data_IF_886620354384
#
_entry.id   IF_886620354384
#
_cell.length_a   1.000
_cell.length_b   1.000
_cell.length_c   1.000
_cell.angle_alpha   90.00
_cell.angle_beta   90.00
_cell.angle_gamma   90.00
#
_symmetry.space_group_name_H-M   'P 1'
#
loop_
_entity.id
_entity.type
_entity.pdbx_description
1 polymer ?
#
# COMPACT_ATOMS: atom_id res chain seq x y z
N UNK A 1 -5.33 29.99 10.77
CA UNK A 1 -6.37 29.57 10.33
C UNK A 1 -7.49 31.07 10.37
N UNK A 2 -8.35 31.78 9.35
CA UNK A 2 -8.84 32.31 9.07
C UNK A 2 -10.30 32.75 9.56
N UNK A 3 -10.93 33.63 10.82
CA UNK A 3 -11.81 32.65 11.52
C UNK A 3 -13.19 34.33 10.54
N UNK A 4 -12.62 35.00 10.31
CA UNK A 4 -13.37 36.04 9.07
C UNK A 4 -14.27 35.55 7.52
N UNK A 5 -13.20 34.30 7.22
CA UNK A 5 -13.99 34.16 5.95
C UNK A 5 -15.28 33.09 6.49
N UNK A 6 -15.47 32.70 7.35
CA UNK A 6 -16.71 31.86 7.67
C UNK A 6 -17.58 32.29 7.99
N UNK A 7 -17.70 33.19 8.44
CA UNK A 7 -18.50 34.22 9.38
C UNK A 7 -19.69 34.94 7.53
N UNK A 8 -18.73 35.39 7.03
CA UNK A 8 -19.23 35.83 5.50
C UNK A 8 -20.10 35.11 4.76
N UNK A 9 -19.62 33.41 4.69
CA UNK A 9 -20.96 32.87 4.01
C UNK A 9 -22.11 32.43 5.06
N UNK A 10 -21.92 32.76 6.70
CA UNK A 10 -22.98 32.36 7.18
C UNK A 10 -24.25 33.88 6.90
N UNK A 11 -23.81 34.69 6.57
CA UNK A 11 -24.71 35.98 6.45
C UNK A 11 -25.12 36.26 5.40
N UNK A 12 -24.54 35.21 4.40
CA UNK A 12 -25.15 35.27 2.85
C UNK A 12 -26.15 34.30 2.53
N UNK A 13 -26.12 32.90 3.55
CA UNK A 13 -27.19 32.56 3.69
C UNK A 13 -28.50 32.98 4.27
N UNK A 14 -27.94 33.54 5.38
CA UNK A 14 -29.26 33.72 6.22
C UNK A 14 -29.78 35.33 5.68
N UNK A 15 -29.50 35.88 4.46
CA UNK A 15 -30.26 37.15 3.91
C UNK A 15 -30.74 36.93 2.51
N UNK A 16 -31.20 35.48 1.95
CA UNK A 16 -32.09 35.60 1.17
C UNK A 16 -33.16 34.42 1.04
N UNK A 17 -33.75 33.92 2.35
CA UNK A 17 -35.19 33.54 2.36
C UNK A 17 -36.37 33.92 2.72
N UNK A 18 -37.33 34.32 1.99
CA UNK A 18 -37.71 35.34 2.41
C UNK A 18 -39.32 33.61 1.97
N UNK A 19 -39.85 33.56 3.34
CA UNK A 19 -40.85 32.96 3.90
C UNK A 19 -41.96 31.67 2.63
N UNK A 20 -42.17 32.49 1.68
CA UNK A 20 -43.33 32.20 1.12
C UNK A 20 -42.33 31.42 -0.56
N UNK A 21 -41.49 30.90 -0.79
CA UNK A 21 -40.63 30.46 -1.56
C UNK A 21 -40.62 29.01 -1.38
N UNK A 22 -40.44 29.11 0.17
CA UNK A 22 -40.14 27.96 0.65
C UNK A 22 -40.90 26.81 0.51
N UNK A 23 -41.89 26.98 -0.04
CA UNK A 23 -42.81 26.25 0.00
C UNK A 23 -43.38 25.31 -1.36
N UNK A 24 -43.48 26.47 -2.19
CA UNK A 24 -43.25 26.04 -4.03
C UNK A 24 -41.95 24.80 -4.46
N UNK A 25 -40.51 25.09 -3.52
CA UNK A 25 -39.49 23.71 -3.89
C UNK A 25 -39.97 22.66 -3.45
N UNK A 26 -40.96 22.13 -3.33
CA UNK A 26 -40.98 20.82 -2.97
C UNK A 26 -42.04 19.89 -3.73
N UNK A 27 -42.06 20.44 -5.22
CA UNK A 27 -43.14 19.25 -6.22
C UNK A 27 -42.62 19.14 -7.58
N UNK A 28 -41.28 19.80 -7.50
CA UNK A 28 -40.84 19.19 -9.37
C UNK A 28 -39.23 19.20 -8.88
N UNK A 29 -38.33 18.27 -8.67
CA UNK A 29 -37.16 17.61 -9.47
C UNK A 29 -36.97 16.04 -8.83
N UNK A 30 -38.14 15.36 -9.68
CA UNK A 30 -37.53 14.04 -9.42
C UNK A 30 -36.41 13.67 -10.83
N UNK A 31 -35.11 13.55 -10.58
CA UNK A 31 -34.08 12.86 -11.83
C UNK A 31 -32.97 13.38 -10.76
N UNK A 32 -32.39 12.12 -10.70
CA UNK A 32 -31.13 11.68 -10.30
C UNK A 32 -30.52 12.18 -9.73
N UNK A 33 -30.45 12.13 -8.27
CA UNK A 33 -28.80 12.42 -7.29
C UNK A 33 -28.84 10.78 -6.80
N UNK A 34 -27.73 10.17 -7.65
CA UNK A 34 -27.04 9.50 -7.36
C UNK A 34 -26.39 9.89 -6.19
N UNK A 35 -26.60 9.34 -4.83
CA UNK A 35 -25.81 10.03 -3.71
C UNK A 35 -24.34 8.93 -3.84
N UNK A 36 -23.47 9.74 -4.41
CA UNK A 36 -21.82 9.80 -4.32
C UNK A 36 -21.64 9.51 -2.81
N UNK A 37 -21.95 7.96 -2.12
CA UNK A 37 -21.36 7.67 -0.96
C UNK A 37 -19.82 7.86 -0.90
N UNK A 38 -19.22 8.41 -0.21
CA UNK A 38 -17.86 8.98 -0.09
C UNK A 38 -17.95 7.73 0.52
N UNK A 39 -16.62 6.73 -0.38
CA UNK A 39 -16.48 5.06 0.09
C UNK A 39 -15.68 5.57 1.13
N UNK A 40 -16.24 4.99 2.34
CA UNK A 40 -15.82 5.66 3.65
C UNK A 40 -14.06 5.31 3.95
N UNK A 41 -13.19 6.78 4.58
CA UNK A 41 -12.15 6.47 4.72
C UNK A 41 -11.96 4.91 5.49
N UNK A 42 -11.09 4.00 4.36
CA UNK A 42 -10.83 2.93 5.34
C UNK A 42 -10.59 2.38 6.47
N UNK A 43 -11.04 1.89 7.67
CA UNK A 43 -10.80 1.40 8.19
C UNK A 43 -9.17 0.54 7.65
N UNK A 44 -8.08 0.66 7.59
CA UNK A 44 -6.81 0.28 6.83
C UNK A 44 -6.80 -1.41 6.89
N UNK A 45 -7.68 -1.43 5.61
CA UNK A 45 -8.51 -3.03 5.95
C UNK A 45 -7.47 -3.88 6.18
N UNK A 46 -6.71 -4.57 6.84
CA UNK A 46 -5.94 -5.88 6.81
C UNK A 46 -6.29 -6.64 5.47
N UNK A 47 -4.85 -6.77 5.39
CA UNK A 47 -4.06 -7.21 3.95
C UNK A 47 -4.72 -9.09 4.01
N UNK A 48 -5.16 -9.18 2.71
CA UNK A 48 -5.70 -10.35 2.75
C UNK A 48 -4.85 -11.62 2.48
N UNK A 49 -5.40 -12.89 2.44
CA UNK A 49 -4.16 -14.30 3.00
C UNK A 49 -4.49 -14.86 1.87
N UNK A 50 -3.04 -15.20 0.75
CA UNK A 50 -3.41 -16.15 0.14
C UNK A 50 -4.66 -16.99 -0.42
N UNK A 51 -5.23 -16.93 -1.76
CA UNK A 51 -6.32 -17.79 -1.75
C UNK A 51 -7.50 -16.77 -1.65
N UNK A 52 -7.64 -15.90 -1.07
CA UNK A 52 -8.61 -14.97 -1.08
C UNK A 52 -8.98 -13.96 -2.01
N UNK A 53 -10.40 -14.07 -2.39
CA UNK A 53 -10.77 -12.93 -3.63
C UNK A 53 -9.76 -12.10 -3.61
N UNK A 54 -9.60 -11.24 -4.31
CA UNK A 54 -8.85 -10.17 -4.63
C UNK A 54 -9.36 -9.35 -6.19
N UNK A 55 -9.28 -7.72 -6.21
CA UNK A 55 -9.11 -7.26 -7.41
C UNK A 55 -7.86 -6.59 -8.01
N UNK A 56 -7.15 -6.03 -6.74
CA UNK A 56 -5.85 -5.46 -6.72
C UNK A 56 -4.66 -6.26 -6.30
N UNK A 57 -3.49 -5.89 -6.63
CA UNK A 57 -2.28 -6.21 -5.67
C UNK A 57 -1.95 -6.25 -4.49
N UNK A 58 -2.92 -5.05 -3.49
CA UNK A 58 -2.23 -4.13 -2.36
C UNK A 58 -3.72 -4.45 -1.91
N UNK A 59 -4.55 -5.02 -2.28
CA UNK A 59 -5.76 -5.87 -1.42
C UNK A 59 -4.68 -6.82 -0.61
N UNK A 60 -3.76 -7.81 -1.33
CA UNK A 60 -3.00 -9.11 -0.55
C UNK A 60 -1.82 -8.85 0.04
N UNK A 61 -1.79 -9.29 1.20
CA UNK A 61 -0.53 -9.45 2.02
C UNK A 61 0.85 -9.41 1.24
N UNK A 62 0.70 -10.21 0.32
CA UNK A 62 1.66 -10.64 -0.71
C UNK A 62 2.01 -9.72 -1.94
N UNK A 63 0.92 -8.37 -1.90
CA UNK A 63 0.86 -7.49 -3.17
C UNK A 63 0.41 -8.35 -4.77
N UNK A 64 0.25 -9.44 -4.55
CA UNK A 64 -0.06 -10.30 -5.79
C UNK A 64 -1.23 -11.14 -5.98
N UNK A 65 -2.10 -9.96 -6.79
CA UNK A 65 -3.35 -10.34 -7.04
C UNK A 65 -3.31 -11.21 -8.76
N UNK A 66 -4.02 -12.30 -9.05
CA UNK A 66 -3.49 -13.10 -10.10
C UNK A 66 -5.06 -14.07 -10.48
N UNK A 67 -5.55 -14.45 -11.72
CA UNK A 67 -6.10 -14.89 -12.21
C UNK A 67 -6.95 -14.46 -12.93
N UNK A 68 -8.10 -15.05 -13.87
CA UNK A 68 -8.48 -14.41 -14.64
C UNK A 68 -9.93 -13.70 -13.87
N UNK A 69 -9.96 -12.78 -15.24
CA UNK A 69 -11.35 -11.98 -14.92
C UNK A 69 -12.10 -11.73 -13.80
N UNK A 70 -12.32 -11.58 -12.77
CA UNK A 70 -14.00 -11.65 -11.80
C UNK A 70 -13.69 -13.22 -10.75
N UNK A 71 -12.57 -13.88 -10.92
CA UNK A 71 -11.57 -14.81 -10.38
C UNK A 71 -10.57 -14.77 -9.87
N UNK A 72 -10.28 -13.80 -9.54
CA UNK A 72 -8.50 -13.17 -9.40
C UNK A 72 -8.79 -13.70 -7.53
N UNK A 73 -7.53 -14.15 -7.51
CA UNK A 73 -7.21 -14.35 -5.78
C UNK A 73 -5.80 -14.05 -5.54
N UNK A 74 -5.54 -14.07 -4.35
CA UNK A 74 -4.06 -13.17 -3.48
C UNK A 74 -3.26 -15.02 -3.53
N UNK A 75 -1.82 -14.44 -4.32
CA UNK A 75 -1.10 -15.65 -4.33
C UNK A 75 0.29 -15.02 -3.65
N UNK A 76 1.10 -16.01 -3.48
CA UNK A 76 1.95 -15.96 -2.48
C UNK A 76 2.94 -15.99 -3.20
N UNK A 77 4.13 -14.74 -3.04
CA UNK A 77 5.37 -14.54 -4.12
C UNK A 77 6.44 -14.92 -3.80
N UNK A 78 7.23 -15.68 -4.93
CA UNK A 78 8.74 -15.87 -4.20
C UNK A 78 9.28 -15.36 -3.59
N UNK A 79 9.78 -16.15 -2.62
CA UNK A 79 11.14 -15.24 -1.73
C UNK A 79 10.32 -14.08 -0.26
N UNK A 80 9.08 -14.30 -0.45
CA UNK A 80 7.78 -13.98 0.96
C UNK A 80 8.57 -14.08 2.02
N UNK A 81 8.63 -14.82 2.60
CA UNK A 81 8.85 -15.37 3.80
C UNK A 81 7.67 -15.25 4.42
N UNK A 82 7.82 -14.45 5.47
CA UNK A 82 6.40 -14.04 6.47
C UNK A 82 6.07 -12.54 6.25
N UNK A 83 6.77 -11.93 5.46
CA UNK A 83 6.90 -10.64 5.03
C UNK A 83 5.58 -10.35 4.29
N UNK A 84 4.82 -8.92 4.73
CA UNK A 84 3.71 -8.79 3.80
C UNK A 84 4.38 -7.00 3.33
N UNK A 85 3.24 -6.87 2.78
CA UNK A 85 3.39 -5.00 2.05
C UNK A 85 3.51 -4.44 3.17
N UNK A 86 2.92 -4.45 3.98
CA UNK A 86 2.89 -3.54 5.51
C UNK A 86 4.09 -3.47 6.28
N UNK A 87 4.99 -4.51 6.25
CA UNK A 87 5.78 -4.75 6.92
C UNK A 87 7.27 -4.57 6.23
N UNK A 88 7.06 -3.11 5.66
CA UNK A 88 8.28 -2.53 4.66
C UNK A 88 9.29 -1.93 5.56
N UNK A 89 10.49 -2.11 6.10
CA UNK A 89 11.35 -1.71 6.70
C UNK A 89 11.75 -0.40 6.63
N UNK A 90 11.64 0.20 5.16
CA UNK A 90 11.86 1.73 4.33
C UNK A 90 10.74 2.55 5.36
N UNK A 91 9.66 2.08 5.77
CA UNK A 91 8.40 3.15 5.76
C UNK A 91 7.81 2.97 7.51
N UNK A 92 8.15 1.46 8.48
CA UNK A 92 7.31 1.45 9.46
C UNK A 92 8.94 1.65 10.87
N UNK A 93 8.30 1.58 11.95
CA UNK A 93 9.44 1.74 12.78
C UNK A 93 9.22 0.63 13.72
N UNK A 94 8.50 -0.51 12.93
CA UNK A 94 7.69 -1.84 13.63
C UNK A 94 8.99 -2.44 13.97
N UNK A 95 8.74 -3.44 15.18
CA UNK A 95 9.68 -4.14 15.61
C UNK A 95 9.40 -5.79 14.99
N UNK A 96 8.49 -5.74 14.41
CA UNK A 96 8.39 -7.38 13.45
C UNK A 96 9.07 -6.80 12.03
N UNK A 97 9.86 -6.31 11.62
CA UNK A 97 10.58 -6.26 10.45
C UNK A 97 11.59 -7.65 10.03
N UNK A 98 11.52 -8.10 11.09
CA UNK A 98 12.27 -9.81 10.80
C UNK A 98 11.70 -10.43 9.49
N UNK A 99 12.08 -11.31 8.42
CA UNK A 99 11.79 -12.12 7.63
C UNK A 99 12.02 -13.31 8.13
N UNK A 100 12.09 -13.84 9.22
CA UNK A 100 12.13 -14.92 9.98
C UNK A 100 12.11 -14.92 11.13
N UNK A 101 11.52 -16.39 11.86
CA UNK A 101 11.09 -16.28 13.30
C UNK A 101 12.25 -16.77 14.37
N UNK A 102 13.56 -16.90 14.16
CA UNK A 102 14.29 -17.40 15.21
C UNK A 102 16.14 -16.39 15.05
N UNK A 103 15.80 -15.58 15.23
CA UNK A 103 16.68 -14.60 15.79
C UNK A 103 17.99 -13.86 14.56
N UNK A 104 17.55 -13.96 13.31
CA UNK A 104 18.61 -13.93 12.76
C UNK A 104 18.52 -12.19 12.33
N UNK A 105 19.12 -11.45 12.81
CA UNK A 105 19.12 -9.79 12.83
C UNK A 105 19.33 -9.52 11.10
N UNK A 106 20.04 -10.19 10.43
CA UNK A 106 20.68 -10.18 8.99
C UNK A 106 18.96 -10.13 7.88
N UNK A 107 18.02 -10.13 8.17
CA UNK A 107 17.17 -9.82 7.29
C UNK A 107 16.15 -9.07 7.88
N UNK A 108 15.14 -8.86 6.73
CA UNK A 108 14.52 -7.76 6.54
C UNK A 108 13.26 -7.88 5.50
N UNK A 109 11.98 -6.81 6.01
CA UNK A 109 10.52 -7.26 4.71
C UNK A 109 11.17 -6.49 3.97
N UNK A 110 10.91 -6.24 2.77
CA UNK A 110 10.88 -5.23 1.91
C UNK A 110 10.04 -5.06 0.87
N UNK A 111 9.35 -4.29 0.19
CA UNK A 111 8.57 -4.17 -0.83
C UNK A 111 9.06 -3.52 -1.75
N UNK A 112 8.87 -4.31 -3.32
CA UNK A 112 9.57 -4.19 -4.71
C UNK A 112 9.11 -3.13 -4.96
N UNK A 113 9.93 -2.27 -6.40
CA UNK A 113 8.97 -1.13 -7.09
C UNK A 113 7.75 -1.60 -7.86
N UNK A 114 7.49 -3.39 -7.51
CA UNK A 114 6.18 -3.88 -8.15
C UNK A 114 5.50 -4.05 -7.22
N UNK A 115 5.69 -3.63 -6.43
CA UNK A 115 4.97 -3.79 -5.20
C UNK A 115 4.07 -4.91 -4.51
N UNK A 116 5.76 -5.54 -4.30
CA UNK A 116 4.77 -6.87 -3.95
C UNK A 116 6.11 -7.23 -2.18
N UNK A 117 5.38 -7.92 -1.73
CA UNK A 117 6.23 -7.97 -0.49
C UNK A 117 7.64 -8.58 -0.55
N UNK A 118 8.60 -8.78 0.04
CA UNK A 118 9.92 -9.49 -0.39
C UNK A 118 11.17 -9.42 0.86
N UNK A 119 11.06 -11.02 1.04
CA UNK A 119 12.28 -10.82 2.39
C UNK A 119 13.69 -11.24 2.02
N UNK A 120 14.68 -10.34 2.23
CA UNK A 120 16.09 -9.92 1.72
C UNK A 120 16.69 -9.82 3.07
N UNK A 121 18.01 -9.64 2.59
CA UNK A 121 19.42 -9.52 3.65
C UNK A 121 18.70 -8.01 4.18
N UNK A 122 19.15 -7.72 5.48
CA UNK A 122 19.03 -6.10 5.67
C UNK A 122 19.65 -5.35 5.02
N UNK A 123 21.21 -5.95 5.46
CA UNK A 123 22.78 -4.63 5.74
C UNK A 123 23.36 -5.30 4.10
N UNK A 124 23.74 -4.49 3.06
CA UNK A 124 24.82 -4.73 2.56
C UNK A 124 25.62 -4.00 2.58
N UNK A 125 26.75 -4.22 2.49
CA UNK A 125 27.92 -3.31 2.17
C UNK A 125 28.48 -2.27 0.72
N UNK A 126 27.54 -2.52 -0.01
CA UNK A 126 27.34 -1.72 -0.97
C UNK A 126 25.45 -1.85 -1.31
N UNK A 127 25.46 -0.29 -1.91
CA UNK A 127 24.35 0.29 -2.28
C UNK A 127 24.25 0.56 -3.65
N UNK A 128 23.52 -0.45 -4.63
CA UNK A 128 23.40 -0.61 -6.11
C UNK A 128 21.80 -0.24 -6.29
N UNK A 129 21.90 0.72 -6.87
CA UNK A 129 20.67 1.63 -7.81
C UNK A 129 19.67 0.44 -8.75
N UNK A 130 18.58 0.67 -8.94
CA UNK A 130 17.72 -0.11 -9.85
C UNK A 130 16.22 0.10 -10.10
N UNK A 131 15.80 0.15 -11.21
CA UNK A 131 14.85 0.40 -11.97
C UNK A 131 13.83 -0.37 -11.82
N UNK A 132 14.54 -2.25 -11.74
CA UNK A 132 13.74 -2.86 -12.33
C UNK A 132 14.54 -4.64 -11.42
N UNK A 133 13.57 -5.41 -11.34
CA UNK A 133 14.06 -6.46 -10.57
C UNK A 133 15.28 -7.30 -11.70
N UNK A 134 15.05 -7.24 -12.86
CA UNK A 134 16.25 -8.04 -13.50
C UNK A 134 17.76 -6.99 -13.56
N UNK A 135 17.61 -5.91 -13.29
CA UNK A 135 19.15 -5.08 -13.06
C UNK A 135 19.71 -5.48 -11.92
N UNK A 136 18.75 -6.54 -10.45
CA UNK A 136 19.69 -6.37 -10.07
C UNK A 136 20.19 -8.34 -10.11
N UNK A 137 19.67 -8.77 -10.49
CA UNK A 137 20.12 -10.17 -11.28
C UNK A 137 21.42 -10.44 -11.83
N UNK A 138 22.37 -9.42 -12.38
CA UNK A 138 23.58 -9.37 -12.47
C UNK A 138 24.08 -8.87 -11.56
N UNK A 139 24.01 -8.98 -10.50
CA UNK A 139 25.17 -8.36 -8.93
C UNK A 139 24.48 -9.20 -8.15
N UNK A 140 23.40 -9.59 -7.44
CA UNK A 140 23.59 -10.09 -6.48
C UNK A 140 22.82 -12.18 -6.90
N UNK A 141 22.66 -12.33 -7.56
CA UNK A 141 22.32 -13.55 -8.34
C UNK A 141 20.73 -13.81 -9.14
N UNK A 142 20.15 -15.06 -9.05
CA UNK A 142 18.72 -15.34 -9.17
C UNK A 142 18.00 -14.62 -7.87
N UNK A 143 16.60 -13.87 -8.47
CA UNK A 143 15.77 -13.79 -7.26
C UNK A 143 16.62 -12.48 -6.27
N UNK A 144 17.33 -12.41 -6.54
CA UNK A 144 17.12 -10.90 -5.88
C UNK A 144 16.31 -9.35 -6.88
N UNK A 145 15.67 -8.64 -6.02
CA UNK A 145 14.39 -7.65 -6.22
C UNK A 145 14.92 -6.10 -6.13
N UNK A 146 14.54 -5.26 -6.67
CA UNK A 146 14.48 -4.07 -6.84
C UNK A 146 13.51 -3.59 -5.71
N UNK A 147 13.59 -3.28 -4.68
CA UNK A 147 13.34 -2.23 -3.47
C UNK A 147 12.72 -1.17 -3.53
N UNK A 148 11.99 -0.59 -3.32
CA UNK A 148 11.47 1.00 -3.14
C UNK A 148 12.75 1.46 -1.57
N UNK A 149 12.82 2.69 -1.89
CA UNK A 149 13.50 3.90 -0.96
C UNK A 149 12.67 4.01 0.22
N UNK A 150 12.98 4.53 1.37
CA UNK A 150 12.06 5.10 2.11
C UNK A 150 13.36 6.17 3.32
N UNK A 151 12.28 6.96 4.32
CA UNK A 151 12.94 8.26 4.99
C UNK A 151 14.23 7.92 5.50
N UNK A 152 13.73 6.71 6.09
CA UNK A 152 14.45 6.21 7.48
C UNK A 152 15.37 4.92 7.75
N UNK A 153 16.40 4.91 7.27
CA UNK A 153 17.12 3.78 6.88
C UNK A 153 17.14 3.19 5.93
N UNK A 154 16.91 3.18 5.04
CA UNK A 154 16.77 3.16 3.64
C UNK A 154 16.94 4.23 2.57
N UNK A 155 18.18 3.96 1.58
CA UNK A 155 18.17 5.17 0.51
C UNK A 155 16.85 5.81 -0.24
N UNK A 156 17.09 6.93 -0.44
CA UNK A 156 15.45 7.78 -1.58
C UNK A 156 15.66 6.93 -2.26
N UNK A 157 16.42 6.45 -3.57
CA UNK A 157 16.50 5.87 -4.65
C UNK A 157 16.06 4.30 -4.43
N UNK A 158 14.98 3.54 -5.38
CA UNK A 158 15.07 2.30 -5.05
C UNK A 158 16.49 1.22 -5.61
N UNK A 159 16.66 0.16 -4.63
CA UNK A 159 17.85 -0.16 -4.90
C UNK A 159 17.71 -2.09 -4.61
N UNK A 160 18.81 -2.45 -4.98
CA UNK A 160 18.84 -4.05 -5.02
C UNK A 160 19.26 -4.23 -3.80
N UNK A 161 18.34 -5.56 -3.40
CA UNK A 161 18.57 -6.34 -2.60
C UNK A 161 18.38 -8.09 -2.64
N UNK A 162 19.49 -8.78 -2.73
CA UNK A 162 20.01 -10.11 -2.46
C UNK A 162 18.74 -10.91 -1.43
N UNK A 163 17.76 -12.23 -2.48
CA UNK A 163 17.01 -12.79 -1.70
C UNK A 163 17.36 -12.80 -0.48
N UNK A 164 16.64 -12.92 1.00
CA UNK A 164 17.40 -14.13 1.99
C UNK A 164 16.69 -15.63 1.55
N UNK A 165 18.23 -16.74 2.12
CA UNK A 165 18.21 -17.76 1.53
C UNK A 165 16.56 -18.62 2.17
N UNK A 166 15.54 -19.01 1.44
CA UNK A 166 14.78 -19.61 2.04
C UNK A 166 14.85 -20.61 3.30
N UNK A 167 14.37 -20.87 4.28
CA UNK A 167 14.69 -21.99 5.27
C UNK A 167 14.54 -23.05 4.61
N UNK A 168 16.22 -23.69 4.56
CA UNK A 168 15.94 -25.12 4.00
C UNK A 168 14.91 -26.02 4.83
N UNK A 169 13.86 -26.50 3.97
CA UNK A 169 13.14 -27.24 4.26
C UNK A 169 13.69 -28.30 4.85
N UNK A 170 12.98 -28.48 6.59
CA UNK A 170 13.45 -29.22 7.81
C UNK A 170 13.31 -30.61 7.10
#
# INVERSE_FOLDING_TARGET
MDQDRFDSLARRLAAGATRRDAIQALAVATVGLVAAVPAGTGAAAACREPGAPCRRGGQCCSGLCQGKKGRERCRRVPGQGICTIRNNVCRTNDADKSCGGAGLDSCGCFVTTAGRSFCALGALSEVVSCERDRDCAGQFGAGARCVRGGPSDCPDSPVCRPRFPDPLPA
#
